data_IF_752341040780
#
_entry.id   IF_752341040780
#
_cell.length_a   1.000
_cell.length_b   1.000
_cell.length_c   1.000
_cell.angle_alpha   90.00
_cell.angle_beta   90.00
_cell.angle_gamma   90.00
#
_symmetry.space_group_name_H-M   'P 1'
#
loop_
_entity.id
_entity.type
_entity.pdbx_description
1 polymer ?
#
# COMPACT_ATOMS: atom_id res chain seq x y z
N UNK A 1 -14.33 18.03 2.85
CA UNK A 1 -13.09 16.88 3.57
C UNK A 1 -13.41 15.63 2.78
N UNK A 2 -12.26 15.08 2.51
CA UNK A 2 -12.41 13.77 2.27
C UNK A 2 -13.81 12.63 2.43
N UNK A 3 -13.92 12.98 3.69
CA UNK A 3 -15.14 11.78 4.69
C UNK A 3 -16.64 12.75 4.55
N UNK A 4 -16.89 13.74 3.64
CA UNK A 4 -17.68 14.30 3.66
C UNK A 4 -18.06 14.03 1.84
N UNK A 5 -17.35 13.23 1.13
CA UNK A 5 -17.32 12.94 0.07
C UNK A 5 -17.69 11.52 -0.19
N UNK A 6 -17.46 10.57 0.78
CA UNK A 6 -17.45 9.28 0.84
C UNK A 6 -18.20 8.79 1.72
N UNK A 7 -19.10 7.50 1.71
CA UNK A 7 -19.93 7.09 2.92
C UNK A 7 -18.81 5.24 3.90
N UNK A 8 -17.80 5.30 2.71
CA UNK A 8 -16.91 4.41 3.39
C UNK A 8 -15.92 4.82 4.51
N UNK A 9 -15.14 4.29 4.89
CA UNK A 9 -14.17 4.09 5.95
C UNK A 9 -13.03 5.08 5.60
N UNK A 10 -12.55 6.58 5.95
CA UNK A 10 -11.32 7.30 5.31
C UNK A 10 -10.17 6.86 6.96
N UNK A 11 -9.02 6.39 6.33
CA UNK A 11 -7.97 6.31 6.92
C UNK A 11 -6.69 6.75 6.83
N UNK A 12 -5.61 6.78 7.24
CA UNK A 12 -4.29 7.40 7.01
C UNK A 12 -3.58 6.74 7.39
N UNK A 13 -2.52 6.78 6.22
CA UNK A 13 -0.84 5.54 6.59
C UNK A 13 0.12 6.94 6.55
N UNK A 14 0.52 7.10 7.69
CA UNK A 14 1.99 7.71 7.57
C UNK A 14 3.20 7.76 8.11
N UNK A 15 4.17 8.11 8.53
CA UNK A 15 5.65 7.64 9.46
C UNK A 15 5.58 8.52 10.65
N UNK A 16 6.29 7.76 11.15
CA UNK A 16 6.55 8.36 12.99
C UNK A 16 7.00 9.93 13.13
N UNK A 17 8.15 10.59 11.59
CA UNK A 17 8.11 11.40 11.93
C UNK A 17 8.75 12.17 10.42
N UNK A 18 9.23 13.02 10.24
CA UNK A 18 10.11 13.77 9.03
C UNK A 18 11.82 14.05 9.85
N UNK A 19 12.17 13.96 8.95
CA UNK A 19 13.91 14.97 9.02
C UNK A 19 14.50 15.32 7.95
N UNK A 20 14.49 16.10 8.01
CA UNK A 20 15.43 17.20 7.38
C UNK A 20 16.82 16.90 6.32
N UNK A 21 17.45 15.99 7.32
CA UNK A 21 18.74 15.15 6.82
C UNK A 21 19.16 13.70 7.78
N UNK A 22 19.90 12.59 7.71
CA UNK A 22 20.27 11.91 8.58
C UNK A 22 21.28 12.29 9.20
N UNK A 23 21.80 13.27 9.21
CA UNK A 23 22.70 14.14 10.36
C UNK A 23 21.31 15.29 11.11
N UNK A 24 20.48 15.08 11.34
CA UNK A 24 19.83 15.61 11.88
C UNK A 24 18.65 14.84 13.20
N UNK A 25 19.04 14.02 13.84
CA UNK A 25 18.97 13.30 14.29
C UNK A 25 17.61 14.02 15.52
N UNK A 26 17.78 15.37 16.13
CA UNK A 26 17.00 16.12 16.55
C UNK A 26 16.13 16.76 15.90
N UNK A 27 15.13 16.74 15.39
CA UNK A 27 14.47 17.48 14.06
C UNK A 27 13.72 16.99 15.27
N UNK A 28 12.74 18.55 15.08
CA UNK A 28 11.16 18.58 16.14
C UNK A 28 10.44 18.09 15.52
N UNK A 29 10.08 17.47 14.11
CA UNK A 29 9.11 16.49 13.69
C UNK A 29 9.08 15.38 13.83
N UNK A 30 10.27 14.88 14.32
CA UNK A 30 10.52 13.35 14.61
C UNK A 30 10.88 12.87 16.23
N UNK A 31 9.69 12.90 17.04
CA UNK A 31 9.29 12.99 18.08
C UNK A 31 8.37 12.59 18.56
N UNK A 32 8.46 12.11 19.52
CA UNK A 32 7.08 10.74 20.21
C UNK A 32 5.81 11.95 20.13
N UNK A 33 5.85 13.70 20.92
CA UNK A 33 5.28 14.50 21.14
C UNK A 33 4.92 14.97 19.90
N UNK A 34 5.36 14.89 18.60
CA UNK A 34 4.99 15.50 17.65
C UNK A 34 3.98 14.76 16.56
N UNK A 35 4.23 12.97 17.06
CA UNK A 35 3.34 12.28 16.32
C UNK A 35 2.21 12.26 17.12
N UNK A 36 2.04 12.27 18.47
CA UNK A 36 0.54 12.72 19.24
C UNK A 36 0.01 13.88 18.80
N UNK A 37 0.46 14.80 19.03
CA UNK A 37 -0.27 16.31 18.40
C UNK A 37 -0.54 15.94 16.59
N UNK A 38 0.25 15.67 16.12
CA UNK A 38 -0.27 14.80 14.68
C UNK A 38 -1.63 14.17 14.56
N UNK A 39 -1.80 13.07 15.45
CA UNK A 39 -2.49 12.42 15.73
C UNK A 39 -4.04 13.11 16.29
N UNK A 40 -3.94 13.60 17.25
CA UNK A 40 -4.73 15.01 18.01
C UNK A 40 -5.41 15.48 16.59
N UNK A 41 -4.68 16.43 16.21
CA UNK A 41 -4.82 17.25 15.00
C UNK A 41 -6.00 16.51 13.81
N UNK A 42 -4.99 15.48 13.37
CA UNK A 42 -5.84 14.62 12.22
C UNK A 42 -7.26 14.73 12.80
N UNK A 43 -6.77 13.84 13.68
CA UNK A 43 -8.88 13.29 14.64
C UNK A 43 -9.71 14.49 14.47
N UNK A 44 -9.52 15.30 15.65
CA UNK A 44 -10.73 16.23 15.76
C UNK A 44 -10.77 16.82 14.60
N UNK A 45 -9.72 17.32 13.12
CA UNK A 45 -10.28 18.57 12.72
C UNK A 45 -10.63 17.18 11.26
N UNK A 46 -10.75 16.12 11.27
CA UNK A 46 -11.20 15.27 9.96
C UNK A 46 -11.77 14.08 10.31
N UNK A 47 -11.86 13.75 11.84
CA UNK A 47 -12.70 12.62 12.16
C UNK A 47 -12.55 11.27 11.71
N UNK A 48 -10.96 11.42 11.33
CA UNK A 48 -10.16 9.61 11.09
C UNK A 48 -10.01 9.08 12.11
N UNK A 49 -10.23 8.20 12.55
CA UNK A 49 -10.31 7.25 13.43
C UNK A 49 -9.81 5.81 13.22
N UNK A 50 -8.64 5.76 12.26
CA UNK A 50 -7.59 4.49 12.25
C UNK A 50 -6.22 5.04 11.46
N UNK A 51 -5.45 4.82 11.69
CA UNK A 51 -3.60 5.19 11.79
C UNK A 51 -3.05 4.27 11.35
N UNK A 52 -2.30 4.06 10.29
CA UNK A 52 -1.77 2.85 9.65
C UNK A 52 -0.38 3.21 9.72
N UNK A 53 0.64 3.20 10.96
CA UNK A 53 1.44 3.81 11.12
C UNK A 53 2.99 2.82 10.41
N UNK A 54 3.50 3.67 9.89
CA UNK A 54 5.01 2.72 9.49
C UNK A 54 5.86 3.31 10.43
N UNK A 55 6.76 2.40 11.02
CA UNK A 55 7.40 2.66 12.73
C UNK A 55 8.84 3.20 12.15
N UNK A 56 9.31 4.04 11.14
CA UNK A 56 10.37 4.26 10.89
C UNK A 56 9.87 5.59 10.28
N UNK A 57 10.65 7.24 10.37
CA UNK A 57 10.94 8.65 10.20
C UNK A 57 11.27 8.34 8.94
N UNK A 58 10.33 9.25 8.08
CA UNK A 58 11.39 9.65 6.73
C UNK A 58 12.48 10.24 6.62
N UNK A 59 13.28 10.55 5.93
CA UNK A 59 14.36 11.50 6.05
C UNK A 59 14.27 11.76 4.36
N UNK A 60 14.30 13.09 4.14
CA UNK A 60 13.60 13.94 2.33
C UNK A 60 15.22 14.12 2.24
N UNK A 61 16.42 14.29 3.17
CA UNK A 61 17.96 14.72 2.22
C UNK A 61 18.64 13.51 2.72
N UNK A 62 19.41 13.32 1.52
CA UNK A 62 20.49 12.42 1.37
C UNK A 62 20.01 11.08 0.94
N UNK A 63 18.54 10.29 1.35
CA UNK A 63 18.23 9.27 1.37
C UNK A 63 17.55 8.60 0.35
N UNK A 64 17.79 7.72 -0.62
CA UNK A 64 16.64 7.06 -1.40
C UNK A 64 15.35 6.59 -0.97
N UNK A 65 14.48 6.26 -1.78
CA UNK A 65 13.23 5.69 -1.54
C UNK A 65 13.87 4.21 -0.98
N UNK A 66 14.86 3.36 -1.36
CA UNK A 66 15.19 2.23 -0.69
C UNK A 66 16.11 2.51 0.54
N UNK A 67 16.61 3.31 0.94
CA UNK A 67 17.26 4.00 2.28
C UNK A 67 16.25 4.46 2.87
N UNK A 68 15.32 4.90 2.84
CA UNK A 68 14.34 5.63 3.61
C UNK A 68 13.51 3.97 4.26
N UNK A 69 13.70 2.80 3.42
CA UNK A 69 13.07 1.79 4.07
C UNK A 69 13.94 0.91 5.01
N UNK A 70 15.12 1.00 4.93
CA UNK A 70 15.90 0.44 5.77
C UNK A 70 17.27 0.83 6.89
N UNK A 71 17.45 2.16 6.42
CA UNK A 71 18.09 3.12 7.24
C UNK A 71 17.56 3.62 8.82
N UNK A 72 17.11 4.51 8.55
CA UNK A 72 16.29 5.10 9.60
C UNK A 72 15.36 3.73 10.87
N UNK A 73 16.02 3.86 11.85
CA UNK A 73 15.57 2.67 12.84
C UNK A 73 13.84 2.57 13.08
N UNK A 74 13.29 1.32 13.16
CA UNK A 74 12.26 0.57 13.43
C UNK A 74 12.29 1.52 15.15
N UNK A 75 10.62 1.94 14.96
CA UNK A 75 10.38 2.04 16.34
C UNK A 75 9.05 1.47 16.71
N UNK A 76 8.77 0.62 16.84
CA UNK A 76 7.65 0.18 17.16
C UNK A 76 7.03 -0.15 18.38
N UNK A 77 7.93 0.32 19.68
CA UNK A 77 7.49 0.89 20.66
C UNK A 77 6.81 2.13 21.27
N UNK A 78 6.70 3.45 19.85
CA UNK A 78 6.19 4.31 20.04
C UNK A 78 4.59 3.95 18.85
N UNK A 79 4.46 2.92 18.19
CA UNK A 79 3.21 2.45 17.59
C UNK A 79 2.43 2.15 18.78
N UNK A 80 3.36 1.09 19.35
CA UNK A 80 2.09 0.58 21.00
C UNK A 80 1.61 1.44 21.48
N UNK A 81 2.49 2.59 22.19
CA UNK A 81 2.27 3.91 22.94
C UNK A 81 1.09 4.02 22.25
N UNK A 82 1.41 4.55 21.10
CA UNK A 82 0.08 5.16 20.74
C UNK A 82 -1.52 4.62 21.00
N UNK A 83 -1.14 3.19 20.29
CA UNK A 83 -2.41 2.42 21.06
C UNK A 83 -2.93 2.42 22.46
N UNK A 84 -1.77 2.77 23.31
CA UNK A 84 -2.44 2.51 24.29
C UNK A 84 -2.69 4.25 24.80
N UNK A 85 -2.14 5.46 24.30
CA UNK A 85 -2.50 6.78 24.67
C UNK A 85 -3.94 7.24 23.89
N UNK A 86 -4.47 6.58 23.09
CA UNK A 86 -5.31 6.85 22.12
C UNK A 86 -6.41 5.17 21.99
N UNK A 87 -6.76 5.21 23.21
CA UNK A 87 -7.97 3.87 23.36
C UNK A 87 -9.06 4.00 22.34
N UNK A 88 -9.20 5.29 22.02
CA UNK A 88 -10.57 4.90 21.28
C UNK A 88 -10.42 5.13 19.67
N UNK A 89 -8.88 5.14 19.25
CA UNK A 89 -8.47 5.08 18.02
C UNK A 89 -7.55 3.91 17.34
N UNK A 90 -8.27 3.33 16.07
CA UNK A 90 -7.25 2.69 15.76
C UNK A 90 -5.79 2.69 15.35
N UNK A 91 -4.81 1.82 15.11
CA UNK A 91 -3.94 1.32 14.51
C UNK A 91 -3.31 0.16 14.40
N UNK A 92 -2.79 0.64 13.14
CA UNK A 92 -1.75 -0.80 12.46
C UNK A 92 -0.43 -0.59 12.05
N UNK A 93 0.48 -1.39 12.68
CA UNK A 93 1.68 -1.73 12.71
C UNK A 93 2.06 -1.64 11.55
N UNK A 94 2.92 -1.14 10.44
CA UNK A 94 3.93 -1.24 9.94
C UNK A 94 5.32 -0.63 9.39
N UNK A 95 6.25 -1.99 8.77
CA UNK A 95 6.91 -1.85 8.44
C UNK A 95 8.45 -2.42 9.08
N UNK A 96 9.06 -3.39 8.58
CA UNK A 96 9.67 -4.74 8.54
C UNK A 96 9.13 -5.50 9.25
N UNK A 97 7.86 -6.13 9.40
CA UNK A 97 7.38 -7.26 9.53
C UNK A 97 7.59 -8.07 8.43
N UNK A 98 8.35 -9.63 8.52
CA UNK A 98 8.86 -10.05 7.51
C UNK A 98 8.27 -11.90 7.27
N UNK A 99 7.59 -11.84 8.63
CA UNK A 99 6.92 -13.16 8.89
C UNK A 99 5.61 -13.12 9.75
N UNK A 100 4.39 -14.42 9.82
CA UNK A 100 3.70 -13.93 10.56
C UNK A 100 3.84 -14.07 11.91
N UNK A 101 4.78 -15.14 12.56
CA UNK A 101 5.07 -15.00 13.65
C UNK A 101 5.60 -13.82 14.35
N UNK A 102 6.19 -12.82 13.52
CA UNK A 102 6.40 -11.64 14.15
C UNK A 102 5.26 -10.42 14.09
N UNK A 103 4.04 -10.70 13.50
CA UNK A 103 2.71 -10.02 13.19
C UNK A 103 2.37 -10.60 14.47
N UNK A 104 2.21 -11.89 14.40
CA UNK A 104 1.54 -12.58 15.99
C UNK A 104 2.19 -11.65 17.03
N UNK A 105 3.09 -11.72 17.07
CA UNK A 105 3.96 -10.74 18.35
C UNK A 105 3.43 -9.77 18.28
N UNK A 106 3.11 -8.82 17.14
CA UNK A 106 2.51 -7.38 17.57
C UNK A 106 1.33 -7.26 17.79
N UNK A 107 0.82 -8.29 17.28
CA UNK A 107 -0.77 -8.11 17.86
C UNK A 107 -1.06 -9.21 18.92
N UNK A 108 -0.29 -9.72 19.80
CA UNK A 108 -0.71 -10.64 21.48
C UNK A 108 -0.95 -9.16 22.37
N UNK A 109 -0.12 -7.76 22.13
CA UNK A 109 -0.66 -6.71 23.08
C UNK A 109 -1.98 -6.58 22.87
N UNK A 110 -2.57 -7.15 21.79
CA UNK A 110 -4.69 -6.64 21.86
C UNK A 110 -4.52 -5.48 21.84
N UNK A 111 -3.98 -4.35 21.67
CA UNK A 111 -3.92 -3.22 21.38
C UNK A 111 -3.85 -2.36 20.26
N UNK A 112 -3.02 -3.20 19.13
CA UNK A 112 -3.20 -2.73 18.23
C UNK A 112 -4.60 -3.60 17.34
N UNK A 113 -5.09 -3.00 16.26
CA UNK A 113 -6.13 -2.71 15.10
C UNK A 113 -5.66 -4.07 14.52
N UNK A 114 -4.29 -3.82 14.29
CA UNK A 114 -3.67 -4.98 12.73
C UNK A 114 -2.33 -4.40 12.81
N UNK A 115 -1.19 -5.60 11.66
CA UNK A 115 -0.04 -5.20 11.26
C UNK A 115 -0.47 -5.31 9.55
N UNK A 116 0.32 -4.71 8.72
CA UNK A 116 0.30 -4.34 7.56
C UNK A 116 1.81 -4.98 7.21
N UNK A 117 1.84 -5.83 6.63
CA UNK A 117 3.02 -6.36 5.82
C UNK A 117 2.92 -5.71 3.94
N UNK A 118 3.81 -5.48 3.79
CA UNK A 118 4.11 -4.84 2.01
C UNK A 118 5.37 -6.49 1.61
N UNK A 119 6.52 -5.42 1.76
CA UNK A 119 8.06 -6.06 0.95
C UNK A 119 8.08 -7.72 0.99
N UNK A 120 7.41 -8.28 2.01
CA UNK A 120 7.27 -9.55 2.75
C UNK A 120 6.65 -10.45 2.02
N UNK A 121 5.61 -9.95 1.37
CA UNK A 121 4.41 -10.40 1.10
C UNK A 121 4.27 -10.25 -0.38
N UNK A 122 5.10 -9.36 -1.28
CA UNK A 122 6.02 -9.03 -2.55
C UNK A 122 6.59 -10.41 -2.92
N UNK A 123 7.39 -10.28 -1.56
CA UNK A 123 8.58 -11.32 -1.98
C UNK A 123 8.24 -13.00 -1.80
N UNK A 124 7.04 -13.03 -1.45
CA UNK A 124 6.56 -14.57 -0.84
C UNK A 124 4.89 -14.45 -0.99
N UNK A 125 3.95 -14.20 -1.23
CA UNK A 125 2.61 -14.16 -1.70
C UNK A 125 1.91 -15.07 -0.76
N UNK A 126 2.52 -16.78 -0.82
CA UNK A 126 2.29 -17.67 0.36
C UNK A 126 2.50 -17.79 1.31
N UNK A 127 3.55 -16.50 1.65
CA UNK A 127 3.14 -16.24 3.37
C UNK A 127 1.54 -16.07 3.99
N UNK A 128 0.95 -15.76 3.11
CA UNK A 128 -0.49 -15.07 3.26
C UNK A 128 -1.70 -16.64 3.54
N UNK A 129 -1.35 -17.83 2.84
CA UNK A 129 -1.88 -19.14 3.01
C UNK A 129 -2.39 -18.97 4.40
N UNK A 130 -1.29 -19.22 5.54
CA UNK A 130 -1.97 -19.41 6.84
C UNK A 130 -2.56 -17.85 7.71
N UNK A 131 -2.95 -17.18 6.98
CA UNK A 131 -2.93 -15.82 7.77
C UNK A 131 -4.27 -16.54 8.44
N UNK A 132 -5.21 -16.56 7.51
CA UNK A 132 -7.25 -17.02 8.24
C UNK A 132 -7.09 -18.29 9.20
N UNK A 133 -6.39 -19.11 9.21
CA UNK A 133 -6.01 -19.83 10.30
C UNK A 133 -5.29 -19.23 11.47
N UNK A 134 -4.16 -19.11 11.10
CA UNK A 134 -3.60 -18.55 12.59
C UNK A 134 -3.98 -17.15 12.83
N UNK A 135 -4.19 -15.95 12.68
CA UNK A 135 -4.80 -14.82 12.87
C UNK A 135 -6.46 -14.61 13.04
N UNK A 136 -6.98 -15.26 12.21
CA UNK A 136 -8.89 -15.67 12.45
C UNK A 136 -9.20 -16.25 12.90
N UNK A 137 -8.33 -17.55 13.50
CA UNK A 137 -9.10 -18.89 13.53
C UNK A 137 -10.12 -19.70 12.83
N UNK A 138 -9.75 -19.28 11.64
CA UNK A 138 -10.43 -19.29 10.18
C UNK A 138 -10.45 -21.50 10.10
N UNK A 139 -11.29 -22.03 9.40
CA UNK A 139 -10.43 -23.42 9.18
C UNK A 139 -9.88 -23.76 7.90
N UNK A 140 -8.91 -24.04 8.00
CA UNK A 140 -7.93 -24.34 6.81
C UNK A 140 -8.33 -25.24 5.99
N UNK A 141 -9.84 -26.06 6.74
CA UNK A 141 -10.19 -26.74 5.48
C UNK A 141 -10.87 -26.35 4.59
N UNK A 142 -11.63 -25.26 4.68
CA UNK A 142 -12.41 -24.44 3.55
C UNK A 142 -11.74 -23.85 2.57
N UNK A 143 -11.37 -24.34 1.53
CA UNK A 143 -11.12 -24.31 0.12
C UNK A 143 -12.97 -23.65 -0.33
N UNK A 144 -13.01 -22.58 -0.87
CA UNK A 144 -13.70 -22.29 -1.89
C UNK A 144 -13.64 -22.58 -3.03
N UNK A 145 -14.71 -23.20 -3.45
CA UNK A 145 -14.68 -23.74 -5.22
C UNK A 145 -13.28 -22.77 -6.26
N UNK A 146 -12.18 -23.80 -6.75
CA UNK A 146 -11.22 -22.68 -7.46
C UNK A 146 -11.70 -22.74 -8.86
N UNK A 147 -12.45 -21.62 -8.98
CA UNK A 147 -13.08 -21.15 -10.35
C UNK A 147 -11.75 -21.06 -10.95
N UNK A 148 -11.90 -22.43 -12.10
CA UNK A 148 -10.31 -22.25 -12.82
C UNK A 148 -9.70 -21.03 -13.35
N UNK A 149 -8.51 -21.07 -13.39
CA UNK A 149 -7.66 -19.53 -13.18
C UNK A 149 -8.00 -19.43 -15.04
N UNK A 150 -8.50 -20.93 -15.86
CA UNK A 150 -8.58 -20.63 -17.03
C UNK A 150 -9.16 -19.24 -17.89
N UNK A 151 -10.64 -19.61 -17.19
CA UNK A 151 -12.17 -18.57 -17.28
C UNK A 151 -11.04 -16.60 -17.29
N UNK A 152 -10.80 -16.61 -16.19
CA UNK A 152 -10.59 -15.12 -15.50
C UNK A 152 -9.15 -14.30 -16.26
N UNK A 153 -8.19 -15.47 -16.66
CA UNK A 153 -7.29 -15.39 -17.85
C UNK A 153 -7.89 -14.50 -18.80
N UNK A 154 -8.71 -15.19 -19.41
CA UNK A 154 -9.07 -14.68 -20.86
C UNK A 154 -10.32 -13.27 -21.28
N UNK A 155 -10.72 -13.47 -20.03
CA UNK A 155 -11.29 -11.74 -20.21
C UNK A 155 -10.21 -10.60 -20.24
N UNK A 156 -9.02 -10.71 -19.69
CA UNK A 156 -8.42 -9.27 -19.86
C UNK A 156 -7.40 -9.50 -21.38
N UNK A 157 -7.30 -10.50 -22.32
CA UNK A 157 -6.57 -10.37 -23.09
C UNK A 157 -6.67 -10.17 -23.96
N UNK A 158 -8.06 -9.74 -24.05
CA UNK A 158 -8.63 -8.91 -25.81
C UNK A 158 -8.92 -7.49 -25.60
N UNK A 159 -8.02 -6.18 -25.51
CA UNK A 159 -7.96 -5.38 -26.11
C UNK A 159 -6.35 -4.38 -26.10
N UNK A 160 -4.95 -5.40 -26.66
CA UNK A 160 -3.90 -4.79 -27.28
C UNK A 160 -3.78 -5.26 -28.62
N UNK A 161 -4.15 -4.85 -29.36
CA UNK A 161 -4.38 -4.62 -30.51
C UNK A 161 -4.82 -3.89 -31.67
N UNK A 162 -4.30 -2.60 -30.92
CA UNK A 162 -4.67 -0.96 -32.17
C UNK A 162 -3.40 -0.69 -32.33
N UNK A 163 -2.59 -0.30 -33.42
CA UNK A 163 -2.44 0.91 -33.68
C UNK A 163 -1.16 1.41 -33.11
N UNK A 164 -0.18 1.21 -33.49
CA UNK A 164 1.59 1.66 -33.50
C UNK A 164 1.44 2.87 -34.20
N UNK A 165 1.43 4.27 -33.55
CA UNK A 165 1.73 5.42 -34.12
C UNK A 165 3.11 5.80 -33.45
N UNK A 166 3.66 6.38 -34.97
CA UNK A 166 4.97 6.80 -34.68
C UNK A 166 4.93 7.98 -34.23
N UNK A 167 6.05 7.82 -33.34
CA UNK A 167 6.07 9.42 -32.37
C UNK A 167 7.22 10.67 -33.75
N UNK A 168 6.26 11.30 -34.68
CA UNK A 168 7.26 12.08 -35.42
C UNK A 168 7.31 13.54 -34.41
N UNK A 169 9.10 13.44 -33.74
CA UNK A 169 9.19 14.57 -33.51
C UNK A 169 9.53 15.84 -34.76
N UNK A 170 8.84 16.87 -34.68
CA UNK A 170 9.05 17.86 -35.26
C UNK A 170 9.56 19.34 -34.08
N UNK A 171 10.66 19.63 -34.81
CA UNK A 171 11.40 20.78 -34.63
C UNK A 171 10.95 21.84 -34.96
N UNK A 172 10.80 22.74 -34.11
CA UNK A 172 9.94 24.58 -34.94
C UNK A 172 9.65 25.28 -33.21
N UNK A 173 10.64 26.63 -33.32
CA UNK A 173 10.90 27.38 -32.23
C UNK A 173 9.91 28.35 -32.01
N UNK A 174 10.14 29.27 -30.53
CA UNK A 174 9.49 30.25 -30.50
C UNK A 174 9.15 30.90 -28.74
N UNK A 175 9.79 31.14 -28.28
CA UNK A 175 9.48 32.43 -27.34
C UNK A 175 8.49 31.74 -26.29
N UNK A 176 8.76 31.76 -24.87
CA UNK A 176 8.53 32.18 -23.66
C UNK A 176 7.21 32.01 -23.18
N UNK A 177 7.23 31.45 -21.90
CA UNK A 177 6.48 31.12 -21.01
C UNK A 177 5.79 29.41 -20.26
N UNK A 178 6.26 29.44 -18.83
CA UNK A 178 5.40 28.14 -18.78
C UNK A 178 4.70 28.50 -17.95
N UNK A 179 3.10 28.16 -17.95
CA UNK A 179 2.53 28.06 -17.17
C UNK A 179 2.10 26.23 -17.04
N UNK A 180 1.69 25.89 -16.14
CA UNK A 180 1.45 24.17 -15.88
C UNK A 180 -0.19 24.58 -15.60
N UNK A 181 -0.63 24.22 -16.55
CA UNK A 181 -2.30 24.42 -16.19
C UNK A 181 -3.07 23.75 -17.87
N UNK A 182 -3.11 22.44 -17.86
CA UNK A 182 -3.90 21.78 -18.95
C UNK A 182 -4.35 20.82 -18.16
N UNK A 183 -5.95 21.43 -17.90
CA UNK A 183 -6.74 20.81 -17.95
C UNK A 183 -7.78 19.92 -18.99
N UNK A 184 -7.59 18.83 -19.39
CA UNK A 184 -7.83 17.87 -20.83
C UNK A 184 -9.33 17.56 -19.85
N UNK A 185 -9.68 18.39 -21.18
CA UNK A 185 -11.19 17.77 -21.04
C UNK A 185 -11.60 16.72 -22.52
N UNK A 186 -11.75 15.57 -21.67
CA UNK A 186 -11.81 14.57 -23.12
C UNK A 186 -13.64 14.05 -22.38
N UNK A 187 -14.21 14.25 -23.10
CA UNK A 187 -15.71 14.26 -23.14
C UNK A 187 -15.85 12.43 -22.85
N UNK A 188 -16.61 12.17 -22.04
CA UNK A 188 -17.18 10.32 -22.28
C UNK A 188 -18.37 11.05 -23.10
N UNK A 189 -17.98 9.91 -24.10
CA UNK A 189 -19.09 9.78 -25.15
C UNK A 189 -19.92 8.95 -24.43
N UNK A 190 -21.21 9.21 -24.34
CA UNK A 190 -22.69 8.53 -24.00
C UNK A 190 -22.66 7.24 -25.02
N UNK A 191 -21.92 6.24 -24.43
CA UNK A 191 -22.16 5.12 -25.38
C UNK A 191 -21.61 3.43 -25.03
N UNK A 192 -21.41 2.94 -23.65
CA UNK A 192 -20.76 2.30 -23.29
C UNK A 192 -21.12 2.24 -21.23
N UNK A 193 -21.63 0.72 -21.16
CA UNK A 193 -22.25 0.60 -19.79
C UNK A 193 -21.33 0.77 -18.91
N UNK A 194 -22.22 1.42 -17.62
CA UNK A 194 -21.38 1.20 -16.19
C UNK A 194 -20.00 -0.06 -16.22
N UNK A 195 -18.83 0.23 -15.59
CA UNK A 195 -18.28 -1.09 -15.67
C UNK A 195 -19.11 -1.61 -14.24
N UNK A 196 -18.94 -3.19 -14.46
CA UNK A 196 -19.56 -3.60 -12.83
C UNK A 196 -19.19 -3.04 -11.80
N UNK A 197 -20.03 -2.14 -10.78
CA UNK A 197 -19.72 -1.89 -9.41
C UNK A 197 -19.46 -3.61 -8.99
N UNK A 198 -17.58 -3.36 -9.17
CA UNK A 198 -17.85 -4.86 -7.81
C UNK A 198 -17.88 -4.61 -6.39
N UNK A 199 -18.20 -5.28 -5.93
CA UNK A 199 -18.49 -5.25 -4.22
C UNK A 199 -17.78 -6.90 -3.95
N UNK A 200 -15.87 -6.56 -3.65
CA UNK A 200 -15.56 -7.25 -3.53
C UNK A 200 -16.15 -7.87 -1.71
N UNK A 201 -16.79 -8.84 -1.64
CA UNK A 201 -17.24 -9.74 -0.55
C UNK A 201 -16.33 -10.58 0.24
N UNK A 202 -15.35 -10.50 0.30
CA UNK A 202 -14.18 -11.21 1.51
C UNK A 202 -13.03 -11.61 1.07
N UNK A 203 -12.08 -11.96 2.05
CA UNK A 203 -10.90 -11.79 2.31
C UNK A 203 -10.18 -12.48 1.32
N UNK A 204 -11.12 -13.36 1.08
CA UNK A 204 -9.96 -15.05 0.20
C UNK A 204 -10.43 -14.31 -1.24
N UNK A 205 -11.41 -13.44 -1.37
CA UNK A 205 -11.28 -13.03 -3.05
C UNK A 205 -10.31 -11.98 -3.45
N UNK A 206 -9.78 -11.15 -2.19
CA UNK A 206 -8.77 -10.86 -2.63
C UNK A 206 -7.44 -11.32 -2.58
N UNK A 207 -7.32 -13.01 -1.93
CA UNK A 207 -5.79 -13.41 -2.13
C UNK A 207 -5.66 -14.06 -3.24
N UNK A 208 -7.63 -14.84 -3.84
CA UNK A 208 -7.21 -15.40 -4.91
C UNK A 208 -7.07 -14.74 -6.31
N UNK A 209 -7.42 -13.15 -6.09
CA UNK A 209 -6.95 -12.46 -7.51
C UNK A 209 -5.38 -11.87 -7.07
N UNK A 210 -5.13 -11.91 -6.49
CA UNK A 210 -3.32 -11.01 -5.63
C UNK A 210 -2.57 -12.78 -6.02
N UNK A 211 -3.24 -13.97 -5.95
CA UNK A 211 -2.48 -15.33 -6.14
C UNK A 211 -2.07 -15.26 -7.69
N UNK A 212 -3.30 -14.87 -8.39
CA UNK A 212 -3.57 -15.17 -10.23
C UNK A 212 -2.51 -13.83 -10.29
N UNK A 213 -2.57 -12.31 -10.00
CA UNK A 213 -1.75 -11.58 -10.01
C UNK A 213 -0.37 -11.62 -9.50
N UNK A 214 0.25 -12.60 -8.89
CA UNK A 214 1.51 -12.92 -8.33
C UNK A 214 1.92 -14.34 -9.62
N UNK A 215 1.06 -15.36 -9.44
CA UNK A 215 1.02 -16.35 -10.66
C UNK A 215 1.66 -15.64 -11.84
N UNK A 216 0.71 -14.61 -12.45
CA UNK A 216 1.14 -13.70 -13.74
C UNK A 216 2.18 -12.98 -13.75
N UNK A 217 2.68 -12.07 -12.75
CA UNK A 217 3.75 -11.74 -12.92
C UNK A 217 5.13 -12.43 -12.50
N UNK A 218 5.21 -13.72 -11.44
CA UNK A 218 5.85 -14.75 -11.85
C UNK A 218 6.34 -15.20 -12.88
N UNK A 219 5.20 -15.56 -13.18
CA UNK A 219 5.34 -16.64 -14.62
C UNK A 219 5.95 -15.41 -15.89
N UNK A 220 5.54 -14.11 -16.21
CA UNK A 220 6.32 -13.37 -17.00
C UNK A 220 7.28 -13.18 -17.03
N UNK A 221 7.46 -13.51 -18.60
CA UNK A 221 8.99 -13.19 -19.49
C UNK A 221 9.80 -12.57 -19.23
N UNK A 222 9.23 -11.00 -18.47
CA UNK A 222 9.95 -9.96 -18.25
C UNK A 222 10.31 -10.21 -16.63
N UNK A 223 9.90 -10.83 -15.77
CA UNK A 223 10.71 -11.68 -14.55
C UNK A 223 11.55 -12.48 -14.30
N UNK A 224 11.36 -13.46 -15.42
CA UNK A 224 12.15 -14.82 -15.37
C UNK A 224 13.17 -14.38 -16.53
N UNK A 225 13.51 -13.41 -17.15
CA UNK A 225 14.16 -12.57 -17.91
C UNK A 225 15.24 -11.86 -16.78
N UNK A 226 14.67 -11.25 -16.04
CA UNK A 226 15.22 -10.69 -14.74
C UNK A 226 16.04 -11.61 -13.51
N UNK A 227 15.65 -12.39 -13.70
CA UNK A 227 15.93 -13.35 -12.53
C UNK A 227 17.21 -14.04 -13.01
N UNK A 228 17.16 -14.80 -14.44
CA UNK A 228 18.33 -15.25 -15.29
C UNK A 228 19.34 -13.96 -15.48
N UNK A 229 19.01 -13.07 -15.82
CA UNK A 229 19.68 -12.14 -15.84
C UNK A 229 21.07 -11.68 -14.58
N UNK A 230 20.12 -11.73 -13.02
CA UNK A 230 20.53 -11.68 -12.21
C UNK A 230 20.72 -13.14 -11.35
N UNK A 231 21.40 -13.63 -11.57
CA UNK A 231 21.76 -15.09 -10.70
C UNK A 231 22.46 -14.60 -9.75
N UNK A 232 21.59 -14.72 -8.39
CA UNK A 232 22.81 -14.95 -7.15
C UNK A 232 23.81 -15.43 -7.42
#
# INVERSE_FOLDING_TARGET
RMKEAVDVPVTIKHRLGVRSSERSPDDTHDSYDSITRFVDTVHDLSGVDHFVVHARAAVLGGLSTSGNRTIPPLRYAEVHKLADDFPTLGFTLNGGVDTIEEAEKQLASGRLRGVMMGRAVYRSPAILAVVDARIYGEDPSYLPPRASTAAAAAEDEEDDTSEKRELRVGTGGGRGGVHYGQTVRGGWAEGHGHPPSFVLNNRHEVLERFSAYGDGVIQSRAHLAHLAANPQ
#
